data_IF_482534051846
#
_entry.id   IF_482534051846
#
_cell.length_a   1.000
_cell.length_b   1.000
_cell.length_c   1.000
_cell.angle_alpha   90.00
_cell.angle_beta   90.00
_cell.angle_gamma   90.00
#
_symmetry.space_group_name_H-M   'P 1'
#
loop_
_entity.id
_entity.type
_entity.pdbx_description
1 polymer ?
#
# COMPACT_ATOMS: atom_id res chain seq x y z
N UNK A 1 0.74 -12.51 -44.94
CA UNK A 1 -0.08 -11.91 -44.54
C UNK A 1 -0.46 -11.50 -43.03
N UNK A 2 0.09 -10.10 -42.65
CA UNK A 2 0.45 -9.54 -41.55
C UNK A 2 -0.76 -9.15 -40.78
N UNK A 3 -1.27 -9.52 -39.86
CA UNK A 3 -2.74 -8.66 -39.29
C UNK A 3 -1.51 -7.97 -38.16
N UNK A 4 -1.27 -6.70 -38.28
CA UNK A 4 -0.86 -5.68 -37.32
C UNK A 4 -1.98 -6.04 -36.31
N UNK A 5 -1.86 -5.77 -34.43
CA UNK A 5 -2.57 -5.41 -33.44
C UNK A 5 -2.66 -4.33 -33.72
N UNK A 6 -3.87 -3.93 -34.34
CA UNK A 6 -4.18 -2.22 -33.74
C UNK A 6 -4.73 -1.97 -32.91
N UNK A 7 -3.75 -1.51 -31.63
CA UNK A 7 -3.75 -1.49 -30.32
C UNK A 7 -5.15 -0.32 -30.37
N UNK A 8 -6.53 -0.55 -29.17
CA UNK A 8 -7.27 0.42 -29.67
C UNK A 8 -7.03 1.79 -29.10
N UNK A 9 -7.71 2.55 -30.04
CA UNK A 9 -6.95 4.37 -29.62
C UNK A 9 -7.62 4.83 -28.20
N UNK A 10 -8.38 3.77 -27.41
CA UNK A 10 -8.66 4.02 -26.32
C UNK A 10 -7.69 3.96 -25.12
N UNK A 11 -6.45 2.93 -25.62
CA UNK A 11 -5.75 2.95 -24.53
C UNK A 11 -5.01 3.93 -24.07
N UNK A 12 -4.75 5.26 -24.70
CA UNK A 12 -3.87 6.31 -24.83
C UNK A 12 -4.54 7.10 -23.60
N UNK A 13 -5.86 7.77 -23.06
CA UNK A 13 -6.85 7.96 -22.12
C UNK A 13 -7.00 7.44 -21.41
N UNK A 14 -6.23 6.17 -20.60
CA UNK A 14 -6.65 6.16 -19.57
C UNK A 14 -6.21 6.76 -18.55
N UNK A 15 -6.95 7.58 -17.39
CA UNK A 15 -6.27 8.72 -16.72
C UNK A 15 -5.54 7.67 -15.74
N UNK A 16 -4.03 7.92 -14.97
CA UNK A 16 -3.38 7.04 -14.33
C UNK A 16 -3.32 7.77 -12.78
N UNK A 17 -3.68 6.87 -11.97
CA UNK A 17 -3.58 7.49 -10.63
C UNK A 17 -2.75 6.61 -9.85
N UNK A 18 -1.65 7.26 -9.05
CA UNK A 18 -0.72 6.90 -8.44
C UNK A 18 -0.45 7.88 -7.15
N UNK A 19 -0.47 6.45 -5.92
CA UNK A 19 -0.08 6.98 -4.71
C UNK A 19 1.18 7.81 -4.67
N UNK A 20 1.62 8.72 -4.32
CA UNK A 20 2.86 9.57 -4.31
C UNK A 20 3.90 10.11 -2.56
N UNK A 21 2.74 9.33 -1.86
CA UNK A 21 3.32 9.55 -0.30
C UNK A 21 2.44 8.32 0.57
N UNK A 22 2.80 8.59 1.77
CA UNK A 22 1.90 8.17 3.10
C UNK A 22 0.74 7.54 3.13
N UNK A 23 0.21 6.90 3.59
CA UNK A 23 -1.20 6.74 3.92
C UNK A 23 -1.18 7.23 5.14
N UNK A 24 -2.56 7.24 5.56
CA UNK A 24 -2.58 7.25 7.06
C UNK A 24 -2.79 6.16 7.73
N UNK A 25 -1.80 6.45 9.17
CA UNK A 25 -1.31 5.25 9.51
C UNK A 25 -2.41 4.21 10.41
N UNK A 26 -2.98 2.81 10.01
CA UNK A 26 -3.73 2.17 10.94
C UNK A 26 -4.10 2.28 12.59
N UNK A 27 -4.95 2.52 13.21
CA UNK A 27 -5.38 2.82 14.62
C UNK A 27 -4.44 1.11 15.45
N UNK A 28 -4.36 0.61 14.80
CA UNK A 28 -3.61 -0.68 15.33
C UNK A 28 -1.84 -0.26 15.15
N UNK A 29 -1.79 0.09 13.84
CA UNK A 29 -0.38 0.73 14.41
C UNK A 29 0.05 1.83 15.06
N UNK A 30 -0.69 2.44 15.26
CA UNK A 30 -0.97 3.80 16.19
C UNK A 30 -0.49 3.53 17.69
N UNK A 31 -1.47 2.31 17.88
CA UNK A 31 -1.06 1.56 19.22
C UNK A 31 0.20 0.59 19.47
N UNK A 32 0.58 -0.31 18.43
CA UNK A 32 1.82 -0.76 18.73
C UNK A 32 3.18 0.16 18.49
N UNK A 33 2.84 1.29 18.19
CA UNK A 33 3.99 2.36 18.66
C UNK A 33 4.08 3.40 19.69
N UNK A 34 2.80 3.08 20.50
CA UNK A 34 2.17 3.75 21.94
C UNK A 34 3.02 2.41 22.55
N UNK A 35 2.49 1.15 22.66
CA UNK A 35 3.16 0.10 23.23
C UNK A 35 4.88 0.13 23.47
N UNK A 36 5.34 -0.22 22.45
CA UNK A 36 6.80 -0.16 21.92
C UNK A 36 7.28 1.37 22.67
N UNK A 37 6.48 1.73 22.24
CA UNK A 37 7.49 3.60 22.90
C UNK A 37 7.43 3.40 24.72
N UNK A 38 6.74 2.39 25.25
CA UNK A 38 6.07 2.28 26.33
C UNK A 38 7.16 0.81 27.25
N UNK A 39 7.95 0.54 25.91
CA UNK A 39 8.42 -1.17 26.17
C UNK A 39 7.67 -2.22 26.96
N UNK A 40 6.41 -1.98 26.62
CA UNK A 40 5.62 -3.26 26.17
C UNK A 40 5.37 -4.05 24.99
N UNK A 41 6.16 -3.82 24.13
CA UNK A 41 6.16 -4.56 23.30
C UNK A 41 7.88 -4.82 22.71
N UNK A 42 7.74 -6.05 22.18
CA UNK A 42 9.45 -6.39 21.82
C UNK A 42 9.79 -5.54 20.46
N UNK A 43 10.96 -5.68 20.07
CA UNK A 43 11.07 -4.90 18.60
C UNK A 43 10.47 -5.98 17.61
N UNK A 44 10.68 -6.97 17.82
CA UNK A 44 9.93 -8.47 17.04
C UNK A 44 8.53 -8.06 16.14
N UNK A 45 7.90 -8.10 18.17
CA UNK A 45 6.76 -7.66 17.81
C UNK A 45 5.95 -6.65 17.40
N UNK A 46 6.64 -5.21 17.39
CA UNK A 46 6.52 -4.07 16.82
C UNK A 46 6.57 -4.40 15.43
N UNK A 47 7.62 -4.93 14.95
CA UNK A 47 7.98 -4.76 13.84
C UNK A 47 6.66 -6.43 12.51
N UNK A 48 6.32 -6.70 13.57
CA UNK A 48 4.97 -7.84 13.08
C UNK A 48 3.91 -6.84 12.35
N UNK A 49 3.40 -5.89 13.73
CA UNK A 49 2.38 -4.48 13.36
C UNK A 49 2.67 -4.03 12.59
N UNK A 50 4.08 -3.27 12.40
CA UNK A 50 4.74 -2.55 10.65
C UNK A 50 3.90 -3.17 9.66
N UNK A 51 4.78 -4.94 9.80
CA UNK A 51 4.58 -5.37 8.43
C UNK A 51 2.85 -6.05 8.13
N UNK A 52 2.11 -6.34 9.53
CA UNK A 52 1.02 -6.50 8.62
C UNK A 52 -0.20 -5.47 8.67
N UNK A 53 0.84 -4.15 9.31
CA UNK A 53 0.37 -2.94 8.48
C UNK A 53 0.22 -2.63 6.79
N UNK A 54 1.52 -2.79 6.50
CA UNK A 54 1.91 -2.84 4.66
C UNK A 54 0.76 -3.87 4.60
N UNK A 55 0.61 -5.24 4.86
CA UNK A 55 -0.29 -6.20 4.23
C UNK A 55 -1.71 -5.56 3.72
N UNK A 56 -2.11 -4.75 4.54
CA UNK A 56 -3.34 -4.03 4.67
C UNK A 56 -3.09 -2.14 3.96
N UNK A 57 -2.28 -1.77 3.80
CA UNK A 57 -1.99 -1.05 3.00
C UNK A 57 -2.36 -1.27 1.30
N UNK A 58 -1.36 -2.66 0.89
CA UNK A 58 -1.28 -2.84 -0.15
C UNK A 58 -2.73 -3.58 -1.11
N UNK A 59 -3.43 -4.35 0.66
CA UNK A 59 -4.92 -4.60 -0.10
C UNK A 59 -5.76 -3.60 -0.25
N UNK A 60 -5.72 -2.37 0.71
CA UNK A 60 -6.60 -1.46 0.63
C UNK A 60 -6.31 -0.53 -0.98
N UNK A 61 -5.33 -0.34 -1.25
CA UNK A 61 -5.11 -0.03 -2.49
C UNK A 61 -5.02 -1.02 -4.15
N UNK A 62 -4.98 -2.24 -3.90
CA UNK A 62 -5.07 -3.42 -4.61
C UNK A 62 -7.16 -3.34 -5.05
N UNK A 63 -7.89 -3.11 -3.82
CA UNK A 63 -9.21 -3.37 -3.57
C UNK A 63 -9.70 -1.94 -4.60
N UNK A 64 -9.02 -0.91 -4.28
CA UNK A 64 -9.29 0.65 -4.90
C UNK A 64 -8.93 0.35 -6.59
N UNK A 65 -8.37 -0.73 -6.82
CA UNK A 65 -7.97 -0.58 -8.58
C UNK A 65 -6.96 -0.14 -8.63
N UNK A 66 -5.74 0.13 -7.71
CA UNK A 66 -4.50 0.44 -8.46
C UNK A 66 -4.01 0.32 -8.59
N UNK A 67 -3.19 0.56 -10.18
CA UNK A 67 -2.36 -0.12 -11.23
C UNK A 67 -0.74 -0.33 -10.42
N UNK A 68 -0.85 0.61 -9.24
CA UNK A 68 0.53 0.29 -8.43
C UNK A 68 0.37 0.44 -7.51
N UNK A 69 0.41 -0.04 -6.44
CA UNK A 69 0.80 -0.02 -4.61
C UNK A 69 1.77 0.23 -4.42
N UNK A 70 1.85 0.94 -3.06
CA UNK A 70 3.22 1.40 -2.28
C UNK A 70 2.94 0.48 -0.80
N UNK A 71 3.63 0.74 -0.01
CA UNK A 71 3.81 0.09 1.42
C UNK A 71 2.93 1.37 2.58
N UNK A 72 2.62 1.90 1.71
CA UNK A 72 1.91 3.51 2.29
C UNK A 72 2.93 3.84 3.65
N UNK A 73 4.13 3.83 3.67
CA UNK A 73 5.54 4.50 4.86
C UNK A 73 4.84 3.92 6.26
N UNK A 74 4.41 2.32 6.62
CA UNK A 74 3.85 1.91 7.50
C UNK A 74 5.18 1.70 8.14
N UNK A 75 6.25 1.48 7.47
CA UNK A 75 7.52 1.30 8.78
C UNK A 75 8.48 2.36 8.82
#
# INVERSE_FOLDING_TARGET
MGEANRGDPNDAARARSDVVGSLLRPPELLEAQRMFAAGELTPAEFKRAEDAAVDWALDLQSSAGMDVVTDGEMR
#
